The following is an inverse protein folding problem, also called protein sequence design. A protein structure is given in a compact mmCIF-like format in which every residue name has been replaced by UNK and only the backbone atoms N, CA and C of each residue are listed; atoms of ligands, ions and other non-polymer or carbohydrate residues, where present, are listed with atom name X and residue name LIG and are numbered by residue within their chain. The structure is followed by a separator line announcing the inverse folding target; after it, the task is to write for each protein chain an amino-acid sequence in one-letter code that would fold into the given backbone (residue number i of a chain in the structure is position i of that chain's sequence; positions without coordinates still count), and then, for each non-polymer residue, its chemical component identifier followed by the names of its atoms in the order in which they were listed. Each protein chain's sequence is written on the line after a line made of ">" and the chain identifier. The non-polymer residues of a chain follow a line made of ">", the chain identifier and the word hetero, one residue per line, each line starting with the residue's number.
data_IF_608866978143
#
_entry.id   IF_608866978143
#
_cell.length_a   1.000
_cell.length_b   1.000
_cell.length_c   1.000
_cell.angle_alpha   90.00
_cell.angle_beta   90.00
_cell.angle_gamma   90.00
#
_symmetry.space_group_name_H-M   'P 1'
#
loop_
_entity.id
_entity.type
_entity.pdbx_description
1 polymer ?
#
# COMPACT_ATOMS: atom_id res chain seq x y z
N UNK A 1 -11.61 -11.03 -7.07
CA UNK A 1 -11.86 -11.41 -6.30
C UNK A 1 -11.71 -12.88 -6.36
N UNK A 2 -12.22 -13.90 -7.63
CA UNK A 2 -11.86 -15.25 -7.98
C UNK A 2 -10.34 -15.69 -7.23
N UNK A 3 -9.29 -14.92 -7.79
CA UNK A 3 -7.75 -15.40 -7.55
C UNK A 3 -8.02 -15.76 -5.95
N UNK A 4 -8.26 -14.87 -5.08
CA UNK A 4 -7.88 -15.19 -3.68
C UNK A 4 -8.34 -16.08 -3.09
N UNK A 5 -9.85 -16.50 -3.54
CA UNK A 5 -10.49 -17.94 -2.93
C UNK A 5 -9.85 -18.99 -3.14
N UNK A 6 -9.04 -19.52 -4.40
CA UNK A 6 -8.46 -20.39 -4.60
C UNK A 6 -7.28 -20.84 -3.51
N UNK A 7 -6.71 -19.52 -2.80
CA UNK A 7 -5.70 -19.84 -1.87
C UNK A 7 -6.21 -20.48 -0.64
N UNK A 8 -7.46 -19.89 -0.53
CA UNK A 8 -8.22 -20.57 0.77
C UNK A 8 -9.07 -22.18 0.77
N UNK A 9 -9.09 -22.19 -0.61
CA UNK A 9 -9.53 -23.88 -1.04
C UNK A 9 -8.65 -24.61 -0.73
N UNK A 10 -7.39 -24.38 -0.54
CA UNK A 10 -6.11 -25.34 -0.22
C UNK A 10 -5.96 -25.77 1.02
N UNK A 11 -5.00 -27.02 0.91
CA UNK A 11 -4.44 -27.80 1.69
C UNK A 11 -4.29 -26.59 3.19
N UNK A 12 -3.75 -25.43 2.82
CA UNK A 12 -2.85 -24.40 4.19
C UNK A 12 -4.41 -23.81 4.70
N UNK A 13 -5.25 -23.47 3.81
CA UNK A 13 -6.71 -23.24 4.11
C UNK A 13 -7.41 -24.13 4.78
N UNK A 14 -7.61 -25.08 4.73
CA UNK A 14 -8.14 -25.74 5.49
C UNK A 14 -7.29 -26.47 6.77
N UNK A 15 -6.07 -25.90 7.07
CA UNK A 15 -5.18 -26.62 8.02
C UNK A 15 -5.76 -25.88 8.84
N UNK A 16 -5.59 -23.73 8.73
CA UNK A 16 -5.91 -22.24 9.38
C UNK A 16 -7.09 -22.76 9.96
N UNK A 17 -8.84 -23.08 8.99
CA UNK A 17 -9.99 -23.42 9.34
C UNK A 17 -9.50 -24.35 10.67
N UNK A 18 -8.98 -25.51 10.17
CA UNK A 18 -9.15 -26.63 11.61
C UNK A 18 -8.39 -25.82 12.94
N UNK A 19 -7.30 -24.98 12.69
CA UNK A 19 -6.94 -24.26 14.35
C UNK A 19 -8.09 -23.54 14.55
N UNK A 20 -8.61 -22.61 13.50
CA UNK A 20 -9.20 -21.41 14.03
C UNK A 20 -10.60 -22.39 14.77
N UNK A 21 -11.33 -23.37 14.39
CA UNK A 21 -12.46 -23.94 14.71
C UNK A 21 -11.90 -24.75 15.82
N UNK A 22 -10.61 -25.01 16.91
CA UNK A 22 -9.89 -25.55 17.56
C UNK A 22 -9.25 -24.40 18.80
N UNK A 23 -9.21 -23.17 18.38
CA UNK A 23 -8.68 -22.05 18.94
C UNK A 23 -9.42 -22.05 20.07
N UNK A 24 -8.98 -22.19 21.43
CA UNK A 24 -9.53 -21.36 22.44
C UNK A 24 -9.37 -19.88 22.77
N UNK A 25 -8.05 -19.68 21.39
CA UNK A 25 -7.26 -17.86 21.83
C UNK A 25 -7.90 -17.13 21.17
N UNK A 26 -8.37 -17.78 19.86
CA UNK A 26 -9.41 -16.49 19.03
C UNK A 26 -10.79 -17.21 19.03
N UNK A 27 -11.97 -16.04 19.48
CA UNK A 27 -12.96 -15.98 19.08
C UNK A 27 -13.67 -15.32 17.74
N UNK A 28 -14.02 -15.90 16.70
CA UNK A 28 -14.37 -15.69 15.58
C UNK A 28 -15.65 -14.57 16.02
N UNK A 29 -16.11 -13.40 15.33
CA UNK A 29 -17.03 -12.29 16.32
C UNK A 29 -18.15 -12.68 14.42
N UNK A 30 -17.37 -12.94 13.35
CA UNK A 30 -17.79 -12.60 12.12
C UNK A 30 -17.49 -13.53 10.75
N UNK A 31 -18.74 -14.02 9.76
CA UNK A 31 -17.75 -14.60 8.56
C UNK A 31 -16.79 -13.24 8.01
N UNK A 32 -16.65 -12.09 7.98
CA UNK A 32 -16.01 -11.00 7.61
C UNK A 32 -14.36 -11.15 8.65
N UNK A 33 -14.59 -11.55 9.73
CA UNK A 33 -13.51 -11.33 10.25
C UNK A 33 -12.84 -12.83 10.04
N UNK A 34 -13.22 -13.97 10.18
CA UNK A 34 -13.31 -15.54 9.90
C UNK A 34 -12.17 -14.82 8.28
N UNK A 35 -12.95 -14.52 7.37
CA UNK A 35 -12.23 -14.98 6.06
C UNK A 35 -11.00 -14.23 5.90
N UNK A 36 -10.91 -12.82 6.91
CA UNK A 36 -10.09 -11.76 6.62
C UNK A 36 -8.59 -12.18 7.14
N UNK A 37 -9.13 -12.78 8.40
CA UNK A 37 -8.07 -13.74 8.94
C UNK A 37 -6.95 -14.65 8.30
N UNK A 38 -7.82 -16.06 7.18
CA UNK A 38 -8.09 -17.06 6.40
C UNK A 38 -6.85 -16.45 5.50
N UNK A 39 -7.18 -15.33 4.90
CA UNK A 39 -6.61 -14.53 3.76
C UNK A 39 -5.45 -14.00 3.89
N UNK A 40 -5.25 -13.14 5.34
CA UNK A 40 -3.92 -12.73 6.11
C UNK A 40 -3.12 -14.01 6.40
N UNK A 41 -3.39 -15.02 6.64
CA UNK A 41 -2.66 -16.35 7.35
C UNK A 41 -2.28 -17.21 6.13
N UNK A 42 -3.09 -17.34 5.26
CA UNK A 42 -2.36 -18.00 3.80
C UNK A 42 -1.53 -16.96 3.14
N UNK A 43 -2.09 -16.28 2.49
CA UNK A 43 -0.91 -15.03 2.36
C UNK A 43 0.50 -15.10 2.95
N UNK A 44 0.62 -15.27 4.24
CA UNK A 44 1.54 -14.89 4.65
C UNK A 44 2.42 -16.09 4.66
N UNK A 45 1.80 -17.60 4.73
CA UNK A 45 2.43 -18.73 4.62
C UNK A 45 3.11 -18.52 3.61
N UNK A 46 2.37 -18.68 2.37
CA UNK A 46 2.81 -18.23 0.60
C UNK A 46 3.79 -17.30 0.07
N UNK A 47 3.86 -16.46 0.88
CA UNK A 47 4.59 -15.03 0.66
C UNK A 47 6.00 -15.44 1.64
N UNK A 48 5.93 -16.52 3.16
CA UNK A 48 7.39 -16.41 3.45
C UNK A 48 8.68 -16.92 2.73
N UNK A 49 8.16 -18.08 2.46
CA UNK A 49 9.55 -19.20 1.59
C UNK A 49 9.89 -18.19 0.25
N UNK A 50 9.20 -17.18 -0.38
CA UNK A 50 9.61 -16.41 -1.42
C UNK A 50 10.90 -15.38 -0.46
N UNK A 51 10.18 -14.68 0.27
CA UNK A 51 11.31 -13.93 1.34
C UNK A 51 12.76 -14.61 1.66
N UNK A 52 12.68 -15.74 1.93
CA UNK A 52 13.99 -16.29 2.48
C UNK A 52 14.19 -16.91 0.87
N UNK A 53 14.04 -17.07 0.21
CA UNK A 53 14.76 -17.71 -1.49
C UNK A 53 15.08 -16.11 -1.43
N UNK A 54 15.17 -15.35 -1.69
CA UNK A 54 15.21 -13.64 -1.96
C UNK A 54 16.58 -13.30 -0.98
N UNK A 55 16.39 -13.40 0.24
CA UNK A 55 17.51 -13.48 1.38
C UNK A 55 18.65 -14.26 1.14
N UNK A 56 18.44 -15.87 0.39
CA UNK A 56 19.33 -16.56 0.23
C UNK A 56 20.18 -16.03 -1.01
N UNK A 57 19.28 -14.98 -1.93
CA UNK A 57 19.80 -14.73 -3.26
C UNK A 57 20.86 -13.71 -3.20
N UNK A 58 20.19 -12.51 -2.35
CA UNK A 58 20.93 -11.39 -1.80
C UNK A 58 22.71 -11.53 -1.03
N UNK A 59 22.61 -12.62 0.25
CA UNK A 59 23.61 -13.21 0.78
C UNK A 59 24.74 -14.06 -0.61
N UNK A 60 24.19 -14.87 -1.47
CA UNK A 60 24.84 -15.33 -2.64
C UNK A 60 25.14 -14.00 -3.74
N UNK A 61 24.83 -13.48 -3.87
CA UNK A 61 25.28 -11.94 -4.69
C UNK A 61 26.60 -11.11 -3.89
N UNK A 62 26.23 -11.22 -2.47
CA UNK A 62 27.26 -10.56 -1.96
C UNK A 62 28.10 -11.33 -1.81
N UNK A 63 28.19 -12.47 -1.30
CA UNK A 63 29.71 -13.36 -1.45
C UNK A 63 30.12 -13.40 -3.14
N UNK A 64 29.70 -13.45 -4.07
CA UNK A 64 30.03 -13.24 -4.98
C UNK A 64 30.75 -12.19 -5.65
N UNK A 65 30.11 -11.14 -5.42
CA UNK A 65 31.36 -9.62 -5.47
C UNK A 65 32.42 -9.33 -4.33
N UNK A 66 32.45 -10.40 -3.17
CA UNK A 66 32.79 -9.86 -1.99
C UNK A 66 33.96 -11.15 -2.87
N UNK A 67 34.21 -11.92 -2.88
CA UNK A 67 34.71 -12.79 -3.84
C UNK A 67 36.02 -12.35 -5.02
N UNK A 68 35.17 -11.92 -5.98
CA UNK A 68 35.51 -10.53 -6.93
C UNK A 68 36.32 -9.73 -7.01
N UNK A 69 36.19 -9.16 -5.44
CA UNK A 69 36.69 -8.14 -5.41
C UNK A 69 37.90 -8.22 -4.37
N UNK A 70 38.07 -9.77 -3.56
CA UNK A 70 39.30 -10.16 -3.36
C UNK A 70 40.20 -10.97 -4.02
N UNK A 71 40.04 -11.26 -5.41
CA UNK A 71 40.51 -11.98 -6.23
C UNK A 71 41.78 -11.72 -6.72
N UNK A 72 42.81 -11.84 -6.24
CA UNK A 72 44.23 -11.18 -6.64
C UNK A 72 44.87 -11.74 -8.33
N UNK A 73 43.84 -12.45 -9.00
CA UNK A 73 44.04 -13.02 -10.49
C UNK A 73 42.96 -11.79 -11.72
N UNK A 74 42.08 -11.17 -10.68
CA UNK A 74 41.40 -10.25 -11.51
C UNK A 74 42.00 -9.21 -10.83
N UNK A 75 42.57 -8.80 -11.73
CA UNK A 75 43.64 -6.96 -11.39
C UNK A 75 42.61 -5.59 -11.58
N UNK A 76 41.64 -5.73 -10.42
CA UNK A 76 40.21 -5.19 -10.19
C UNK A 76 41.29 -3.30 -10.80
N UNK A 77 41.12 -2.36 -11.06
CA UNK A 77 41.48 -1.12 -11.61
C UNK A 77 41.19 -0.75 -10.23
N UNK A 78 42.36 0.50 -9.37
CA UNK A 78 42.10 0.51 -7.97
C UNK A 78 41.16 1.54 -8.16
N UNK A 79 40.69 2.10 -9.17
CA UNK A 79 39.94 3.39 -9.49
C UNK A 79 38.12 2.57 -9.30
N UNK A 80 38.35 1.37 -9.80
CA UNK A 80 36.96 0.47 -9.27
C UNK A 80 36.10 -0.03 -7.99
N UNK A 81 37.61 0.15 -7.48
CA UNK A 81 37.17 -0.98 -6.06
C UNK A 81 36.07 -0.27 -4.89
N UNK A 82 35.88 1.17 -5.04
CA UNK A 82 34.81 2.05 -4.27
C UNK A 82 33.42 1.42 -4.98
N UNK A 83 33.26 0.87 -5.79
CA UNK A 83 31.93 0.38 -6.84
C UNK A 83 31.22 -1.08 -6.05
N UNK A 84 32.64 -1.95 -6.30
CA UNK A 84 32.21 -3.44 -5.07
C UNK A 84 31.78 -2.94 -3.55
N UNK A 85 32.67 -1.91 -3.26
CA UNK A 85 32.41 -1.44 -1.42
C UNK A 85 31.11 -1.25 -1.71
N UNK A 86 30.33 -0.05 -2.42
CA UNK A 86 28.88 0.20 -2.91
C UNK A 86 27.88 -0.99 -2.80
N UNK A 87 28.44 -1.83 -3.33
CA UNK A 87 27.42 -2.83 -3.92
C UNK A 87 27.25 -3.72 -2.83
N UNK A 88 28.64 -3.98 -2.19
CA UNK A 88 28.24 -5.25 -0.31
C UNK A 88 27.34 -4.28 0.25
N UNK A 89 27.03 -2.60 0.47
CA UNK A 89 26.67 -2.12 0.72
C UNK A 89 25.29 -2.11 0.86
N UNK A 90 24.99 -2.12 -0.97
CA UNK A 90 23.34 -2.22 -0.78
C UNK A 90 22.73 -3.61 -1.43
N UNK A 91 23.70 -4.54 -1.37
CA UNK A 91 23.04 -5.72 -1.30
C UNK A 91 22.68 -5.97 0.24
N UNK A 92 23.41 -5.60 1.46
CA UNK A 92 23.65 -5.63 2.44
C UNK A 92 22.21 -4.87 3.07
N UNK A 93 21.79 -3.79 2.65
CA UNK A 93 20.93 -3.19 2.86
C UNK A 93 19.35 -3.86 2.28
N UNK A 94 19.21 -4.28 1.02
CA UNK A 94 18.22 -4.73 0.32
C UNK A 94 18.13 -6.47 1.51
N UNK A 95 19.47 -7.43 1.55
CA UNK A 95 19.04 -7.92 2.55
C UNK A 95 18.53 -8.05 3.76
N UNK A 96 18.51 -6.59 4.54
CA UNK A 96 18.07 -6.46 5.67
C UNK A 96 16.16 -5.77 5.73
N UNK A 97 16.14 -5.13 4.34
CA UNK A 97 14.69 -5.35 4.11
C UNK A 97 13.80 -6.33 3.86
N UNK A 98 14.51 -7.42 3.30
CA UNK A 98 14.05 -8.85 3.06
C UNK A 98 14.05 -9.35 4.32
N UNK A 99 14.05 -9.54 5.65
CA UNK A 99 14.73 -9.94 6.73
C UNK A 99 13.49 -9.27 7.39
N UNK A 100 13.62 -7.52 7.16
CA UNK A 100 12.24 -6.72 8.32
C UNK A 100 10.81 -7.40 7.15
N UNK A 101 10.50 -7.71 5.99
CA UNK A 101 9.38 -8.27 5.94
C UNK A 101 9.13 -9.56 6.34
N UNK A 102 10.37 -10.20 6.33
CA UNK A 102 9.17 -12.05 7.04
C UNK A 102 9.25 -11.54 8.75
N UNK A 103 10.08 -10.64 9.16
CA UNK A 103 9.64 -9.89 11.09
C UNK A 103 7.88 -9.80 10.63
N UNK A 104 7.62 -8.42 9.59
CA UNK A 104 6.65 -7.92 9.65
C UNK A 104 5.33 -9.01 9.27
N UNK A 105 5.71 -10.05 8.13
CA UNK A 105 4.97 -11.15 8.15
C UNK A 105 4.61 -12.38 8.99
N UNK A 106 5.72 -12.15 10.06
CA UNK A 106 5.88 -13.31 11.19
C UNK A 106 4.94 -12.68 12.68
N UNK A 107 4.65 -11.01 12.68
CA UNK A 107 4.07 -10.30 13.50
C UNK A 107 2.73 -10.98 12.78
N UNK A 108 2.06 -10.18 11.88
CA UNK A 108 0.67 -10.31 11.10
C UNK A 108 0.07 -11.87 11.13
N UNK A 109 1.56 -12.98 11.13
CA UNK A 109 0.47 -14.73 11.68
C UNK A 109 0.30 -14.32 12.91
N UNK A 110 1.80 -14.19 13.86
CA UNK A 110 1.22 -14.19 15.34
C UNK A 110 -0.06 -13.38 15.78
N UNK A 111 -0.48 -11.98 15.16
CA UNK A 111 -1.48 -11.63 15.64
C UNK A 111 -3.12 -12.44 14.74
N UNK A 112 -2.95 -12.81 14.09
CA UNK A 112 -4.24 -13.19 13.17
C UNK A 112 -4.60 -14.82 14.47
N UNK A 113 -3.78 -15.39 14.52
CA UNK A 113 -3.54 -16.63 15.16
C UNK A 113 -3.88 -16.27 16.58
N UNK A 114 -3.50 -15.39 17.55
CA UNK A 114 -3.73 -15.34 18.58
C UNK A 114 -4.68 -15.09 19.38
N UNK A 115 -4.98 -13.17 18.75
CA UNK A 115 -6.09 -12.17 18.96
C UNK A 115 -7.02 -12.51 18.44
N UNK A 116 -8.12 -12.07 19.75
CA UNK A 116 -9.61 -11.76 19.53
C UNK A 116 -9.85 -10.22 19.24
N UNK A 117 -10.55 -10.07 18.19
CA UNK A 117 -11.15 -8.97 17.84
C UNK A 117 -11.09 -7.96 18.91
N UNK A 118 -10.72 -6.99 19.16
CA UNK A 118 -10.73 -5.86 20.62
C UNK A 118 -10.12 -4.42 20.19
N UNK A 119 -10.30 -3.73 21.05
CA UNK A 119 -9.12 -2.32 20.94
C UNK A 119 -7.49 -2.59 20.63
N UNK A 120 -7.30 -3.66 20.77
CA UNK A 120 -5.85 -4.18 20.08
C UNK A 120 -6.08 -4.11 18.76
N UNK A 121 -7.21 -4.65 18.21
CA UNK A 121 -6.71 -4.56 16.75
C UNK A 121 -6.82 -3.23 15.72
N UNK A 122 -7.24 -2.09 16.40
CA UNK A 122 -7.09 -0.57 16.13
C UNK A 122 -5.52 -0.60 16.42
N UNK A 123 -5.22 -0.86 17.28
CA UNK A 123 -3.92 -0.37 17.81
C UNK A 123 -2.78 -1.31 16.48
N UNK A 124 -2.62 -2.36 16.80
CA UNK A 124 -2.38 -3.47 15.70
C UNK A 124 -2.44 -2.86 14.21
N UNK A 125 -3.80 -3.07 13.86
CA UNK A 125 -3.73 -2.27 12.32
C UNK A 125 -3.08 -0.92 12.04
N UNK A 126 -3.32 0.31 13.05
CA UNK A 126 -2.59 1.64 13.16
C UNK A 126 -0.95 1.42 12.96
N UNK A 127 -0.39 0.44 13.41
CA UNK A 127 1.00 0.45 13.73
C UNK A 127 1.02 -0.23 12.12
N UNK A 128 0.85 -1.41 11.94
CA UNK A 128 1.03 -2.10 10.63
C UNK A 128 0.87 -1.72 9.62
N UNK A 129 -0.64 -0.41 9.59
CA UNK A 129 -0.47 0.50 8.38
C UNK A 129 0.59 1.89 8.56
N UNK A 130 1.24 2.33 9.57
CA UNK A 130 2.33 3.20 9.28
C UNK A 130 3.51 2.39 8.75
N UNK A 131 4.62 1.30 9.21
CA UNK A 131 5.12 0.64 8.72
C UNK A 131 4.80 0.26 7.60
N UNK A 132 4.01 -0.33 7.07
CA UNK A 132 3.59 -0.07 5.65
C UNK A 132 3.39 1.40 4.56
N UNK A 133 3.19 1.93 4.91
CA UNK A 133 2.96 3.49 4.67
C UNK A 133 4.38 3.92 4.20
N UNK A 134 5.10 3.70 5.42
CA UNK A 134 6.83 4.34 5.70
C UNK A 134 7.79 3.36 4.30
N UNK A 135 7.42 2.65 4.76
CA UNK A 135 7.83 1.53 3.37
C UNK A 135 7.74 1.79 2.33
N UNK A 136 6.30 1.74 1.95
CA UNK A 136 5.39 2.35 0.38
C UNK A 136 6.90 3.99 0.03
N UNK A 137 6.99 4.94 1.36
CA UNK A 137 7.62 5.99 0.88
C UNK A 137 9.17 5.88 0.43
N UNK A 138 10.04 4.74 1.18
CA UNK A 138 11.46 4.49 0.83
C UNK A 138 11.60 3.69 -0.14
N UNK A 139 10.62 2.81 -0.68
CA UNK A 139 9.94 2.43 -2.16
C UNK A 139 9.85 3.61 -3.35
N UNK A 140 9.06 4.21 -2.81
CA UNK A 140 9.16 5.78 -3.80
C UNK A 140 10.73 6.35 -4.33
N UNK A 141 10.55 6.43 -3.45
CA UNK A 141 12.02 7.39 -3.03
C UNK A 141 13.18 6.43 -3.23
N UNK A 142 13.21 5.29 -3.88
CA UNK A 142 14.43 4.35 -3.81
C UNK A 142 15.79 4.81 -4.36
N UNK A 143 15.34 5.53 -5.47
CA UNK A 143 16.64 6.72 -6.35
C UNK A 143 17.18 7.74 -5.69
N UNK A 144 16.14 8.62 -5.12
CA UNK A 144 16.67 9.20 -4.35
C UNK A 144 17.69 8.10 -2.42
N UNK A 145 17.26 7.35 -2.46
CA UNK A 145 17.97 6.53 -1.05
C UNK A 145 19.32 6.27 -1.87
N UNK A 146 19.45 5.07 -3.35
CA UNK A 146 20.31 4.89 -3.82
C UNK A 146 21.50 5.93 -4.05
N UNK A 147 20.95 7.30 -4.59
CA UNK A 147 21.51 8.90 -4.38
C UNK A 147 22.16 8.94 -3.58
N UNK A 148 21.77 8.47 -1.93
CA UNK A 148 22.19 9.43 -0.80
C UNK A 148 23.43 8.16 -0.06
N UNK A 149 22.98 6.73 -0.65
CA UNK A 149 24.09 5.82 -0.52
C UNK A 149 25.27 6.21 -1.52
N UNK A 150 25.48 6.77 -1.98
CA UNK A 150 26.50 7.74 -2.79
C UNK A 150 26.72 7.06 -3.79
N UNK A 151 25.96 6.41 -4.72
CA UNK A 151 26.43 4.94 -5.64
C UNK A 151 26.26 6.00 -7.15
N UNK A 152 24.59 6.82 -7.42
CA UNK A 152 24.45 7.51 -8.24
C UNK A 152 25.33 8.94 -8.98
N UNK A 153 26.04 9.98 -7.65
CA UNK A 153 26.63 10.63 -7.98
C UNK A 153 28.12 10.53 -8.21
N UNK A 154 28.24 9.09 -7.58
CA UNK A 154 29.74 8.78 -8.44
C UNK A 154 30.44 8.52 -9.93
N UNK A 155 29.03 8.30 -10.78
CA UNK A 155 29.14 8.04 -12.33
C UNK A 155 29.69 9.11 -12.76
N UNK A 156 30.40 9.57 -13.58
CA UNK A 156 30.72 11.34 -14.58
C UNK A 156 29.94 11.00 -15.40
N UNK A 157 29.36 9.54 -16.14
CA UNK A 157 28.67 10.11 -17.84
C UNK A 157 27.75 8.47 -17.46
N UNK A 158 26.89 8.96 -18.74
CA UNK A 158 25.84 7.83 -19.19
C UNK A 158 26.82 6.05 -19.70
N UNK A 159 27.73 6.80 -20.05
CA UNK A 159 28.35 5.79 -20.70
C UNK A 159 29.09 4.75 -19.88
N UNK A 160 30.04 5.25 -18.68
CA UNK A 160 30.14 4.34 -17.32
C UNK A 160 29.14 3.88 -16.84
N UNK A 161 27.86 4.30 -16.43
CA UNK A 161 26.90 3.59 -16.08
C UNK A 161 26.57 2.27 -17.25
N UNK A 162 26.38 2.79 -18.45
CA UNK A 162 26.64 1.33 -19.23
C UNK A 162 27.18 0.21 -19.37
N UNK A 163 28.69 0.90 -18.95
CA UNK A 163 29.40 0.02 -18.97
C UNK A 163 29.39 -1.01 -17.61
N UNK A 164 29.09 -0.25 -16.56
CA UNK A 164 29.04 -0.78 -15.15
C UNK A 164 27.43 -2.32 -15.39
N UNK A 165 26.70 -1.41 -16.28
CA UNK A 165 25.43 -2.40 -16.29
C UNK A 165 25.58 -3.47 -17.26
N UNK A 166 26.58 -3.67 -18.11
CA UNK A 166 27.10 -4.72 -18.59
C UNK A 166 27.91 -5.89 -18.08
N UNK A 167 28.79 -5.08 -17.22
CA UNK A 167 29.76 -6.08 -16.44
C UNK A 167 28.97 -6.76 -15.47
N UNK A 168 28.39 -6.09 -14.89
CA UNK A 168 27.62 -6.55 -13.61
C UNK A 168 26.06 -6.86 -13.40
N UNK A 169 25.12 -7.35 -14.20
CA UNK A 169 23.81 -7.35 -14.74
C UNK A 169 23.19 -8.01 -12.91
N UNK A 170 24.11 -8.66 -12.21
CA UNK A 170 23.64 -9.49 -11.19
C UNK A 170 22.99 -8.49 -10.03
N UNK A 171 23.20 -7.49 -10.04
CA UNK A 171 22.94 -6.08 -8.96
C UNK A 171 21.74 -5.13 -9.63
N UNK A 172 22.02 -5.49 -11.01
CA UNK A 172 20.31 -4.87 -11.61
C UNK A 172 19.35 -6.03 -11.49
N UNK A 173 19.45 -6.77 -11.26
CA UNK A 173 18.43 -8.24 -10.96
C UNK A 173 18.48 -8.36 -9.82
N UNK A 174 19.32 -7.91 -8.88
CA UNK A 174 18.39 -7.61 -7.47
C UNK A 174 18.26 -6.48 -7.22
N UNK A 175 18.45 -5.43 -8.09
CA UNK A 175 17.42 -4.30 -7.27
C UNK A 175 16.24 -4.61 -8.51
N UNK A 176 15.96 -5.22 -9.33
CA UNK A 176 14.25 -5.91 -9.82
C UNK A 176 13.41 -7.01 -9.00
N UNK A 177 14.48 -7.32 -8.40
CA UNK A 177 13.98 -8.20 -6.88
C UNK A 177 13.65 -7.29 -5.78
N UNK A 178 14.30 -6.45 -5.24
CA UNK A 178 14.16 -5.75 -4.07
C UNK A 178 13.24 -4.72 -4.31
N UNK A 179 12.58 -4.03 -5.74
CA UNK A 179 11.29 -3.61 -5.98
C UNK A 179 10.00 -4.76 -5.72
N UNK A 180 9.77 -5.60 -6.46
CA UNK A 180 9.01 -6.47 -6.45
C UNK A 180 8.42 -7.25 -5.18
N UNK A 181 9.91 -7.49 -4.18
CA UNK A 181 9.38 -8.07 -2.83
C UNK A 181 8.45 -7.17 -1.83
N UNK A 182 7.99 -6.19 -1.88
CA UNK A 182 6.66 -5.24 -1.63
C UNK A 182 5.77 -5.68 -1.71
N UNK A 183 5.38 -6.17 -2.97
CA UNK A 183 4.55 -6.68 -3.61
C UNK A 183 3.18 -7.20 -2.77
N UNK A 184 3.71 -8.54 -1.85
CA UNK A 184 2.49 -9.15 -1.32
C UNK A 184 2.43 -8.47 0.13
N UNK A 185 2.65 -7.57 0.36
CA UNK A 185 2.20 -6.57 1.74
C UNK A 185 1.76 -5.22 1.74
N UNK A 186 1.43 -5.62 0.51
CA UNK A 186 0.53 -4.58 -0.50
C UNK A 186 -1.49 -5.35 -0.35
N UNK A 187 -1.34 -6.65 -0.62
CA UNK A 187 -2.15 -8.02 -0.87
C UNK A 187 -2.45 -8.10 1.00
N UNK A 188 -1.48 -8.04 1.66
CA UNK A 188 -1.95 -8.40 3.37
C UNK A 188 -2.51 -6.95 4.00
N UNK A 189 -1.88 -5.61 3.50
CA UNK A 189 -2.62 -4.53 3.62
C UNK A 189 -4.01 -4.32 4.04
N UNK A 190 -4.75 -5.10 2.31
CA UNK A 190 -5.84 -4.93 2.58
C UNK A 190 -6.41 -5.62 3.24
N UNK A 191 -6.18 -6.50 3.61
CA UNK A 191 -6.82 -7.89 4.49
C UNK A 191 -7.09 -7.32 6.16
N UNK A 192 -5.97 -6.74 6.30
CA UNK A 192 -5.54 -6.42 7.74
C UNK A 192 -6.62 -5.55 7.98
N UNK A 193 -6.61 -4.13 6.99
CA UNK A 193 -8.11 -3.16 7.07
C UNK A 193 -9.36 -3.65 6.87
N UNK A 194 -9.37 -4.51 6.12
CA UNK A 194 -10.63 -5.27 5.86
C UNK A 194 -11.00 -5.89 7.68
N UNK A 195 -9.81 -6.23 8.43
CA UNK A 195 -10.65 -7.10 9.43
C UNK A 195 -10.27 -5.58 10.38
N UNK A 196 -9.73 -4.62 10.66
CA UNK A 196 -10.15 -3.43 10.96
C UNK A 196 -11.39 -2.66 10.87
N UNK A 197 -11.80 -3.09 9.68
CA UNK A 197 -13.55 -2.22 9.38
C UNK A 197 -14.00 -3.18 9.68
N UNK A 198 -13.75 -4.73 10.28
CA UNK A 198 -14.90 -5.64 10.34
C UNK A 198 -14.99 -5.16 12.25
N UNK A 199 -14.14 -5.37 12.88
CA UNK A 199 -14.18 -4.96 14.07
C UNK A 199 -14.76 -3.10 14.72
N UNK A 200 -14.68 -2.36 13.99
CA UNK A 200 -15.33 -1.09 13.70
C UNK A 200 -16.65 -1.46 13.56
N UNK A 201 -16.82 -2.14 12.76
CA UNK A 201 -18.54 -2.84 12.88
C UNK A 201 -19.31 -3.09 14.20
N UNK A 202 -18.34 -4.07 14.50
CA UNK A 202 -19.09 -4.79 15.73
C UNK A 202 -19.32 -4.11 17.01
N UNK A 203 -17.88 -2.64 16.90
CA UNK A 203 -17.73 -2.28 17.99
C UNK A 203 -19.27 -1.19 18.05
N UNK A 204 -19.11 -0.63 17.15
CA UNK A 204 -20.67 0.16 17.18
C UNK A 204 -22.14 -0.40 17.17
N UNK A 205 -22.16 -1.70 16.53
CA UNK A 205 -23.24 -2.86 17.04
C UNK A 205 -23.51 -2.80 18.17
N UNK A 206 -22.23 -3.01 19.41
CA UNK A 206 -22.33 -3.32 20.77
C UNK A 206 -22.61 -2.13 21.63
N UNK A 207 -22.33 -1.07 20.75
CA UNK A 207 -22.63 0.50 21.91
C UNK A 207 -24.28 1.10 21.28
N UNK A 208 -25.11 0.63 20.06
CA UNK A 208 -26.63 0.90 19.82
C UNK A 208 -27.62 -0.30 20.23
N UNK A 209 -26.85 -1.21 21.12
CA UNK A 209 -27.98 -2.18 22.33
C UNK A 209 -29.17 -1.21 22.35
N UNK A 210 -30.18 -2.18 21.86
CA UNK A 210 -31.73 -1.54 22.30
C UNK A 210 -32.41 -0.25 21.69
N UNK A 211 -31.65 -0.34 20.50
CA UNK A 211 -33.52 0.88 20.15
C UNK A 211 -33.50 0.56 18.64
N UNK A 212 -34.31 -0.34 18.50
CA UNK A 212 -35.49 -0.43 17.49
C UNK A 212 -35.04 -0.70 15.91
N UNK A 213 -34.77 -2.00 15.52
CA UNK A 213 -35.09 -2.62 13.93
C UNK A 213 -34.03 -1.48 12.85
N UNK A 214 -33.25 -2.14 12.46
CA UNK A 214 -32.57 -1.63 11.16
C UNK A 214 -32.10 -0.30 11.06
N UNK A 215 -31.28 -0.65 11.98
CA UNK A 215 -30.11 1.17 11.50
C UNK A 215 -29.71 0.44 10.50
N UNK A 216 -30.01 0.69 9.38
CA UNK A 216 -29.28 1.60 7.94
C UNK A 216 -27.57 1.20 8.35
N UNK A 217 -26.88 0.59 7.74
CA UNK A 217 -25.68 0.79 7.41
C UNK A 217 -25.49 2.13 6.51
N UNK A 218 -25.46 3.17 6.74
CA UNK A 218 -24.71 4.10 6.12
C UNK A 218 -23.38 3.46 5.22
N UNK A 219 -23.04 3.14 4.26
CA UNK A 219 -21.38 3.15 4.11
C UNK A 219 -21.16 4.30 3.79
N UNK A 220 -20.44 4.59 5.04
CA UNK A 220 -19.59 5.68 5.55
C UNK A 220 -18.88 6.73 4.10
N UNK A 221 -18.49 5.63 3.45
CA UNK A 221 -17.67 6.36 2.52
C UNK A 221 -18.53 5.57 0.94
N UNK A 222 -18.80 6.67 0.15
CA UNK A 222 -18.99 6.37 -1.23
C UNK A 222 -18.33 5.64 -2.68
N UNK A 223 -18.20 4.65 -3.42
CA UNK A 223 -17.49 4.39 -4.26
C UNK A 223 -16.91 5.33 -5.09
N UNK A 224 -17.90 6.86 -5.00
CA UNK A 224 -16.90 8.20 -5.43
C UNK A 224 -15.94 8.41 -4.49
N UNK A 225 -15.84 8.28 -3.63
CA UNK A 225 -14.79 8.90 -2.41
C UNK A 225 -13.59 8.06 -2.43
N UNK A 226 -13.96 6.71 -2.70
CA UNK A 226 -12.99 5.73 -3.03
C UNK A 226 -12.26 5.84 -3.83
N UNK A 227 -12.88 5.96 -4.59
CA UNK A 227 -11.83 6.10 -6.08
C UNK A 227 -11.10 7.37 -6.60
N UNK A 228 -11.81 8.74 -5.90
CA UNK A 228 -11.24 10.24 -5.78
C UNK A 228 -10.14 9.76 -4.72
N UNK A 229 -10.12 8.92 -3.83
CA UNK A 229 -8.68 8.99 -2.60
C UNK A 229 -8.06 8.27 -3.44
N UNK A 230 -8.19 6.88 -4.22
CA UNK A 230 -7.29 6.45 -4.87
C UNK A 230 -6.20 7.42 -5.88
N UNK A 231 -6.91 8.22 -6.83
CA UNK A 231 -6.27 8.74 -7.33
C UNK A 231 -5.67 10.25 -7.00
N UNK A 232 -6.10 10.59 -6.11
CA UNK A 232 -5.01 11.42 -4.92
C UNK A 232 -3.67 11.06 -4.51
N UNK A 233 -3.85 9.37 -4.15
CA UNK A 233 -2.76 8.75 -3.54
C UNK A 233 -1.88 8.81 -5.32
N UNK A 234 -2.18 8.03 -6.03
CA UNK A 234 -1.83 8.11 -7.19
C UNK A 234 -0.84 9.67 -7.79
N UNK A 235 -1.24 10.45 -7.77
CA UNK A 235 -1.10 11.55 -7.84
C UNK A 235 0.13 12.19 -7.18
N UNK A 236 -0.02 11.64 -6.10
CA UNK A 236 1.22 12.02 -5.02
C UNK A 236 2.00 11.32 -5.40
N UNK A 237 1.89 9.75 -5.61
CA UNK A 237 2.69 8.70 -6.10
C UNK A 237 3.61 8.97 -7.62
N UNK A 238 2.92 9.55 -8.23
CA UNK A 238 4.00 10.29 -9.63
C UNK A 238 4.37 11.59 -9.77
N UNK A 239 3.87 12.38 -8.49
CA UNK A 239 4.79 13.20 -8.58
C UNK A 239 6.56 13.03 -7.44
N UNK A 240 6.26 11.55 -6.54
CA UNK A 240 7.39 11.08 -6.32
C UNK A 240 8.51 10.27 -7.39
N UNK A 241 7.79 9.71 -8.30
CA UNK A 241 8.17 9.27 -10.08
C UNK A 241 8.77 10.50 -10.48
N UNK A 242 8.14 11.35 -10.95
CA UNK A 242 8.71 12.46 -11.05
C UNK A 242 9.90 13.20 -10.71
N UNK A 243 9.80 13.76 -9.39
CA UNK A 243 11.41 13.97 -8.71
C UNK A 243 12.07 13.06 -9.24
N UNK A 244 12.36 11.93 -9.10
CA UNK A 244 13.40 10.79 -9.10
C UNK A 244 13.85 11.04 -10.75
N UNK A 245 12.86 11.14 -11.33
CA UNK A 245 13.22 11.23 -13.00
C UNK A 245 13.95 12.94 -13.22
N UNK A 246 13.76 13.91 -12.32
CA UNK A 246 14.48 15.24 -12.28
C UNK A 246 15.46 15.05 -11.50
N UNK A 247 15.60 14.07 -10.93
CA UNK A 247 17.03 13.58 -9.72
C UNK A 247 17.88 13.05 -10.81
N UNK A 248 17.70 12.00 -11.81
CA UNK A 248 18.59 10.87 -12.30
C UNK A 248 19.10 11.92 -13.62
N UNK A 249 18.13 13.01 -14.44
CA UNK A 249 18.49 14.23 -15.01
C UNK A 249 19.45 15.31 -14.38
N UNK A 250 19.69 15.55 -13.66
CA UNK A 250 20.56 16.27 -12.68
C UNK A 250 21.93 15.35 -12.83
N UNK A 251 21.70 14.26 -12.20
CA UNK A 251 22.91 13.67 -11.93
C UNK A 251 23.87 13.02 -13.47
N UNK A 252 22.94 12.93 -14.39
CA UNK A 252 23.57 12.13 -15.62
C UNK A 252 23.68 13.71 -16.44
N UNK A 253 23.00 14.71 -16.77
CA UNK A 253 23.18 15.90 -17.38
C UNK A 253 23.74 17.12 -16.87
N UNK A 254 24.14 17.12 -15.52
CA UNK A 254 24.57 18.20 -14.55
C UNK A 254 23.15 19.59 -14.85
N UNK A 255 22.08 18.89 -14.47
CA UNK A 255 20.78 20.17 -15.00
C UNK A 255 20.58 20.68 -13.44
N UNK A 256 20.69 22.02 -13.48
CA UNK A 256 20.48 22.56 -12.31
C UNK A 256 19.21 22.80 -11.60
N UNK A 257 18.68 21.61 -11.74
CA UNK A 257 16.93 21.55 -11.23
C UNK A 257 16.83 21.56 -9.32
N UNK A 258 18.23 22.06 -8.96
CA UNK A 258 18.61 21.80 -7.53
C UNK A 258 17.37 21.57 -6.56
N UNK A 259 16.90 22.62 -6.71
CA UNK A 259 15.68 22.81 -5.55
C UNK A 259 14.35 22.40 -6.10
N UNK A 260 13.95 22.32 -7.37
CA UNK A 260 12.54 22.02 -7.91
C UNK A 260 12.48 20.76 -7.58
N UNK A 261 13.69 19.63 -7.68
CA UNK A 261 12.94 18.10 -7.59
C UNK A 261 12.57 17.88 -6.33
N UNK A 262 13.55 18.85 -4.90
CA UNK A 262 12.89 18.14 -3.42
C UNK A 262 11.64 18.89 -3.49
N UNK A 263 11.58 19.88 -3.70
CA UNK A 263 9.88 20.45 -3.95
C UNK A 263 8.79 19.86 -3.86
N UNK A 264 8.84 19.54 -5.67
CA UNK A 264 8.20 17.99 -6.10
C UNK A 264 8.37 16.63 -5.31
N UNK A 265 9.09 16.63 -4.74
CA UNK A 265 9.38 15.43 -3.69
C UNK A 265 8.73 15.39 -2.18
N UNK A 266 8.85 16.21 -1.69
CA UNK A 266 7.79 17.08 -0.48
C UNK A 266 6.95 17.24 -0.54
N UNK A 267 6.11 17.41 -2.01
CA UNK A 267 4.83 17.98 -2.38
C UNK A 267 4.21 16.02 -2.70
N UNK A 268 4.87 15.34 -2.96
CA UNK A 268 4.39 14.31 -3.35
C UNK A 268 4.21 13.70 -2.22
N UNK A 269 5.10 13.87 -1.07
CA UNK A 269 4.66 13.11 0.40
C UNK A 269 3.78 13.48 0.94
N UNK A 270 3.85 14.72 1.24
CA UNK A 270 2.67 15.97 1.58
C UNK A 270 1.26 15.57 1.47
N UNK A 271 1.02 14.99 -0.20
CA UNK A 271 -0.33 14.68 -1.13
C UNK A 271 -0.69 13.15 -0.62
N UNK A 272 0.43 12.36 -0.93
CA UNK A 272 0.04 11.34 -0.53
C UNK A 272 0.01 10.62 1.17
N UNK A 273 0.27 11.40 2.10
CA UNK A 273 0.10 10.77 3.39
C UNK A 273 -0.99 11.43 3.64
N UNK A 274 -1.66 12.91 3.47
CA UNK A 274 -2.72 13.32 3.56
C UNK A 274 -4.14 12.66 3.05
N UNK A 275 -3.76 12.06 2.17
CA UNK A 275 -4.97 10.96 1.40
C UNK A 275 -5.11 10.46 2.52
N UNK A 276 -4.12 9.65 3.04
CA UNK A 276 -4.90 8.39 4.11
C UNK A 276 -5.58 9.18 5.23
N UNK A 277 -4.85 10.41 5.95
CA UNK A 277 -5.38 10.80 7.15
C UNK A 277 -6.61 11.70 7.26
N UNK A 278 -6.90 12.12 6.28
CA UNK A 278 -8.25 12.80 5.87
C UNK A 278 -9.26 12.32 5.58
N UNK A 279 -10.33 12.51 6.84
CA UNK A 279 -11.94 12.10 6.64
C UNK A 279 -12.23 12.39 5.31
N UNK A 280 -13.66 11.58 5.23
CA UNK A 280 -14.33 10.90 4.04
C UNK A 280 -15.93 12.27 4.81
N UNK A 281 -15.54 13.56 4.53
CA UNK A 281 -16.36 14.68 4.77
C UNK A 281 -16.16 16.14 3.43
N UNK A 282 -17.64 16.67 3.63
CA UNK A 282 -17.28 18.07 3.70
C UNK A 282 -16.25 18.51 3.45
N UNK A 283 -15.55 18.56 4.47
CA UNK A 283 -14.42 19.28 4.66
C UNK A 283 -12.80 19.57 4.13
N UNK A 284 -12.91 18.04 3.62
CA UNK A 284 -12.32 17.07 2.76
C UNK A 284 -12.12 17.80 1.43
N UNK A 285 -13.19 18.55 1.01
CA UNK A 285 -13.27 19.43 -0.20
C UNK A 285 -12.28 20.21 -0.53
N UNK A 286 -11.82 20.62 0.60
CA UNK A 286 -10.31 22.11 0.89
C UNK A 286 -9.75 21.49 0.08
N UNK A 287 -9.13 19.57 0.61
CA UNK A 287 -7.93 19.43 0.95
C UNK A 287 -7.57 18.83 -0.78
N UNK A 288 -8.83 18.73 -1.45
CA UNK A 288 -9.06 17.93 -2.89
C UNK A 288 -8.21 19.26 -4.24
N UNK A 289 -9.12 20.60 -3.62
CA UNK A 289 -9.19 21.83 -4.28
C UNK A 289 -7.89 22.51 -4.32
N UNK A 290 -7.24 22.34 -2.86
CA UNK A 290 -6.15 22.69 -2.76
C UNK A 290 -4.56 22.06 -3.26
N UNK A 291 -4.72 20.57 -3.32
CA UNK A 291 -3.92 20.23 -3.99
C UNK A 291 -4.01 20.45 -5.42
N UNK A 292 -4.96 20.71 -5.99
CA UNK A 292 -5.39 20.70 -7.77
C UNK A 292 -4.71 22.42 -7.55
N UNK A 293 -5.15 23.54 -6.52
CA UNK A 293 -4.27 24.37 -7.19
C UNK A 293 -3.15 24.68 -7.29
N UNK A 294 -2.59 23.99 -6.11
CA UNK A 294 -1.14 24.13 -6.24
C UNK A 294 -0.25 23.12 -7.03
N UNK A 295 -1.09 22.37 -7.56
CA UNK A 295 -0.21 21.19 -8.54
C UNK A 295 -0.69 22.06 -10.03
N UNK A 296 -1.46 22.59 -10.07
CA UNK A 296 -2.04 23.79 -11.39
C UNK A 296 -0.81 24.86 -10.95
N UNK A 297 -0.24 25.45 -10.57
CA UNK A 297 0.25 26.81 -10.48
C UNK A 297 1.83 25.39 -10.40
N UNK A 298 2.70 24.75 -9.81
CA UNK A 298 3.51 24.10 -10.50
C UNK A 298 3.76 23.64 -12.13
N UNK A 299 2.08 23.13 -12.40
CA UNK A 299 2.22 23.21 -14.01
C UNK A 299 2.51 24.46 -14.47
N UNK A 300 2.21 25.44 -14.39
CA UNK A 300 2.01 26.96 -14.71
C UNK A 300 3.47 27.24 -14.84
N UNK A 301 4.22 27.46 -14.18
CA UNK A 301 5.67 27.64 -14.00
C UNK A 301 6.31 26.34 -14.99
N UNK A 302 5.98 24.95 -14.94
CA UNK A 302 6.72 23.98 -15.80
C UNK A 302 6.26 24.31 -17.34
N UNK A 303 5.42 25.03 -17.59
CA UNK A 303 5.16 25.02 -19.07
C UNK A 303 5.57 26.84 -19.46
N UNK A 304 5.51 27.97 -18.48
CA UNK A 304 6.39 28.92 -18.16
C UNK A 304 8.05 28.75 -18.40
N UNK A 305 8.88 27.57 -18.34
CA UNK A 305 9.77 27.02 -18.50
C UNK A 305 10.34 26.18 -19.55
N UNK A 306 9.09 25.64 -19.97
CA UNK A 306 9.14 24.72 -21.73
C UNK A 306 9.13 25.56 -22.92
N UNK A 307 8.18 26.92 -22.81
CA UNK A 307 8.02 27.90 -23.35
C UNK A 307 9.32 29.17 -23.72
N UNK A 308 9.84 29.46 -22.84
CA UNK A 308 10.69 30.65 -22.49
C UNK A 308 12.23 30.10 -22.46
N UNK A 309 12.52 28.98 -22.14
CA UNK A 309 13.57 28.29 -21.71
C UNK A 309 14.40 27.08 -22.78
N UNK A 310 12.80 26.56 -22.19
CA UNK A 310 13.55 25.03 -22.89
C UNK A 310 14.25 24.98 -24.71
N UNK A 311 14.05 25.97 -25.19
CA UNK A 311 14.41 26.15 -26.70
C UNK A 311 15.84 26.78 -26.93
N UNK A 312 16.33 27.58 -25.76
CA UNK A 312 17.53 27.69 -25.55
C UNK A 312 18.75 26.52 -25.58
N UNK A 313 19.78 26.99 -26.53
CA UNK A 313 21.25 26.11 -26.43
C UNK A 313 21.24 25.60 -24.96
N UNK A 314 21.53 23.88 -24.88
CA UNK A 314 21.87 23.75 -23.92
C UNK A 314 21.14 23.62 -22.22
N UNK A 315 19.82 24.18 -22.51
CA UNK A 315 18.32 23.90 -21.63
C UNK A 315 17.49 22.88 -22.24
N UNK A 316 17.34 22.17 -23.38
CA UNK A 316 16.15 21.36 -23.70
C UNK A 316 15.92 20.25 -22.49
N UNK A 317 16.70 20.17 -21.49
CA UNK A 317 16.17 19.13 -20.17
C UNK A 317 14.91 19.68 -19.33
N UNK A 318 14.37 21.11 -19.26
CA UNK A 318 13.33 22.01 -19.30
C UNK A 318 11.91 21.47 -19.95
N UNK A 319 12.15 20.27 -21.56
CA UNK A 319 11.03 19.63 -21.50
C UNK A 319 10.34 18.78 -20.61
N UNK A 320 11.23 18.85 -19.58
CA UNK A 320 10.84 17.54 -18.37
C UNK A 320 10.06 18.02 -17.91
N UNK A 321 9.58 19.16 -17.27
CA UNK A 321 8.49 19.80 -17.11
C UNK A 321 7.02 19.24 -17.04
N UNK A 322 6.70 18.85 -18.50
CA UNK A 322 5.96 18.42 -19.38
C UNK A 322 5.17 17.15 -18.75
N UNK A 323 6.49 16.23 -18.17
CA UNK A 323 5.82 14.40 -16.85
C UNK A 323 5.24 15.24 -15.76
N UNK A 324 5.12 16.61 -15.53
CA UNK A 324 3.70 17.42 -14.40
C UNK A 324 2.42 17.34 -14.99
N UNK A 325 2.32 17.11 -16.06
CA UNK A 325 0.66 16.77 -16.41
C UNK A 325 -0.10 16.19 -15.47
N UNK A 326 0.74 15.01 -15.24
CA UNK A 326 0.12 13.56 -15.16
C UNK A 326 -0.25 13.35 -14.13
N UNK A 327 0.31 13.87 -12.60
CA UNK A 327 0.21 14.32 -11.66
C UNK A 327 -1.14 15.66 -11.14
N UNK A 328 -1.59 16.29 -12.40
CA UNK A 328 -2.36 17.21 -12.22
C UNK A 328 -3.19 16.76 -12.89
N UNK A 329 -3.58 15.91 -14.20
CA UNK A 329 -4.55 15.36 -14.26
C UNK A 329 -5.43 14.29 -13.55
N UNK A 330 -4.80 13.94 -12.56
CA UNK A 330 -4.76 12.55 -11.47
C UNK A 330 -5.65 13.51 -10.48
N UNK A 331 -5.33 14.47 -9.94
CA UNK A 331 -5.43 15.78 -9.11
C UNK A 331 -6.57 16.30 -9.51
N UNK A 332 -7.14 16.77 -10.75
CA UNK A 332 -8.10 17.58 -11.36
C UNK A 332 -9.06 16.32 -11.73
N UNK A 333 -8.96 15.51 -11.85
CA UNK A 333 -9.68 14.09 -11.68
C UNK A 333 -10.55 13.60 -10.71
N UNK A 334 -10.13 13.72 -9.60
CA UNK A 334 -9.65 13.56 -8.00
C UNK A 334 -10.72 14.52 -7.73
N UNK A 335 -9.95 15.28 -7.46
CA UNK A 335 -11.05 17.08 -6.88
C UNK A 335 -12.77 16.78 -7.75
N UNK A 336 -13.02 17.11 -8.85
CA UNK A 336 -14.10 16.52 -9.53
C UNK A 336 -14.73 15.96 -9.25
N UNK A 337 -14.00 14.74 -9.35
CA UNK A 337 -15.14 12.84 -8.89
C UNK A 337 -15.47 13.18 -7.15
N UNK A 338 -14.76 13.78 -6.30
CA UNK A 338 -14.82 14.17 -4.79
C UNK A 338 -16.13 14.91 -4.67
N UNK A 339 -16.26 16.31 -5.65
CA UNK A 339 -16.98 17.22 -5.49
C UNK A 339 -18.66 16.79 -6.11
N UNK A 340 -18.29 16.43 -7.45
CA UNK A 340 -19.76 15.25 -7.87
C UNK A 340 -20.52 14.40 -6.89
N UNK A 341 -19.18 13.10 -6.39
CA UNK A 341 -19.99 12.21 -5.16
C UNK A 341 -20.21 12.70 -3.95
N UNK A 342 -20.00 14.05 -3.49
CA UNK A 342 -20.73 15.20 -2.76
C UNK A 342 -21.88 15.25 -3.10
N UNK A 343 -21.95 16.26 -4.07
CA UNK A 343 -23.68 17.30 -4.88
C UNK A 343 -24.30 16.32 -4.97
N UNK A 344 -24.15 14.80 -5.59
CA UNK A 344 -24.95 13.79 -6.15
C UNK A 344 -25.71 13.00 -4.72
N UNK A 345 -25.45 13.40 -3.90
CA UNK A 345 -25.84 12.55 -2.19
C UNK A 345 -25.49 11.29 -2.79
N UNK A 346 -25.11 10.70 -3.52
CA UNK A 346 -25.07 9.31 -4.14
C UNK A 346 -25.01 8.69 -2.66
N UNK A 347 -26.87 8.14 -3.11
CA UNK A 347 -27.30 8.00 -1.79
C UNK A 347 -27.04 6.75 -0.82
N UNK A 348 -26.38 7.12 0.18
CA UNK A 348 -26.04 5.92 1.04
C UNK A 348 -27.31 4.93 1.56
N UNK A 349 -27.42 4.04 0.46
CA UNK A 349 -28.92 2.87 0.30
C UNK A 349 -28.13 2.40 1.18
N UNK A 350 -28.40 2.63 2.28
CA UNK A 350 -28.49 1.10 3.50
C UNK A 350 -29.63 0.27 2.87
N UNK A 351 -29.17 -0.95 2.84
CA UNK A 351 -30.07 -2.19 2.34
C UNK A 351 -30.60 -2.04 3.76
N UNK A 352 -31.79 -1.63 4.19
CA UNK A 352 -32.07 -2.08 5.79
C UNK A 352 -32.86 -3.75 4.99
N UNK A 353 -32.41 -4.23 6.13
CA UNK A 353 -32.99 -5.72 5.65
C UNK A 353 -34.05 -6.04 6.36
N UNK A 354 -34.86 -5.73 6.25
CA UNK A 354 -36.28 -5.81 6.78
C UNK A 354 -36.74 -7.08 6.70
N UNK A 355 -36.88 -7.66 7.79
CA UNK A 355 -37.02 -9.30 7.75
C UNK A 355 -38.16 -9.60 7.52
N UNK A 356 -39.37 -8.49 6.96
CA UNK A 356 -40.44 -8.35 6.86
C UNK A 356 -40.76 -7.37 6.04
N UNK A 357 -41.56 -7.86 4.49
CA UNK A 357 -42.03 -7.04 3.80
C UNK A 357 -43.17 -6.31 3.79
N UNK A 358 -43.99 -6.61 5.07
CA UNK A 358 -44.95 -5.78 5.42
C UNK A 358 -45.70 -6.28 6.53
N UNK A 359 -46.44 -5.62 7.39
CA UNK A 359 -46.85 -6.11 9.02
C UNK A 359 -47.70 -6.99 8.77
N UNK A 360 -47.94 -7.80 8.00
CA UNK A 360 -48.52 -9.37 7.88
C UNK A 360 -47.36 -10.69 7.93
N UNK A 361 -46.45 -10.60 7.28
CA UNK A 361 -45.40 -11.23 7.47
C UNK A 361 -44.76 -10.96 8.88
N UNK A 362 -44.72 -10.28 9.51
CA UNK A 362 -44.43 -9.98 10.87
C UNK A 362 -45.19 -10.39 11.95
N UNK A 363 -46.48 -10.69 12.27
CA UNK A 363 -47.63 -10.99 12.53
C UNK A 363 -47.61 -13.25 12.16
N UNK A 364 -47.17 -13.67 10.93
CA UNK A 364 -46.72 -15.15 10.94
C UNK A 364 -46.15 -15.22 11.54
N UNK A 365 -44.89 -14.24 11.71
CA UNK A 365 -43.68 -14.65 12.27
C UNK A 365 -43.57 -15.12 13.32
N UNK A 366 -44.43 -14.15 14.02
CA UNK A 366 -45.14 -14.41 15.68
C UNK A 366 -45.93 -15.53 15.96
N UNK A 367 -46.76 -15.54 15.23
CA UNK A 367 -47.83 -16.85 15.21
C UNK A 367 -46.30 -18.22 15.18
N UNK A 368 -45.99 -17.80 14.06
CA UNK A 368 -44.81 -19.51 13.81
C UNK A 368 -44.27 -19.66 15.22
N UNK A 369 -43.69 -18.66 15.64
CA UNK A 369 -42.69 -18.85 17.07
C UNK A 369 -43.53 -18.97 18.26
N UNK A 370 -44.52 -18.38 18.57
CA UNK A 370 -45.64 -18.77 19.76
C UNK A 370 -45.93 -20.50 19.14
N UNK A 371 -46.22 -20.97 18.17
CA UNK A 371 -46.66 -22.33 18.06
C UNK A 371 -45.03 -23.15 17.99
N UNK A 372 -44.04 -22.92 17.86
CA UNK A 372 -42.72 -23.71 18.19
C UNK A 372 -42.67 -23.73 19.46
N UNK A 373 -42.30 -22.41 20.30
CA UNK A 373 -42.79 -22.43 21.99
C UNK A 373 -43.58 -23.91 22.67
N UNK A 374 -44.83 -23.38 21.94
CA UNK A 374 -45.73 -24.30 22.89
C UNK A 374 -45.66 -26.27 22.17
N UNK A 375 -44.97 -26.03 21.22
CA UNK A 375 -44.57 -27.48 20.69
C UNK A 375 -43.04 -28.18 21.56
N UNK A 376 -42.16 -26.92 22.05
CA UNK A 376 -41.10 -27.28 22.80
C UNK A 376 -41.57 -27.65 24.51
N UNK A 377 -42.72 -26.91 24.46
CA UNK A 377 -43.42 -26.65 26.25
C UNK A 377 -43.42 -27.46 26.13
N UNK A 378 -44.79 -28.77 25.41
CA UNK A 378 -45.40 -29.92 25.28
C UNK A 378 -44.50 -31.05 24.66
N UNK A 379 -43.00 -30.90 24.80
CA UNK A 379 -42.24 -31.87 24.37
C UNK A 379 -41.15 -32.03 25.85
N UNK A 380 -41.45 -31.23 26.16
CA UNK A 380 -40.62 -31.23 27.97
C UNK A 380 -41.44 -31.75 28.99
N UNK A 381 -42.89 -32.16 28.64
CA UNK A 381 -43.72 -32.16 29.26
C UNK A 381 -44.31 -34.40 29.44
N UNK A 382 -43.17 -34.98 28.27
CA UNK A 382 -43.88 -36.44 28.49
C UNK A 382 -42.40 -37.11 28.83
#
# INVERSE_FOLDING_TARGET
>A
MRKTNYLIRGKIGEFFTRVFLKSKQVKMVSEGDYLARLRCCCKVIYSMPIQVIWIAFFFYARIVVQKYMNNPINSINSQDLWLYQDQINVLNTFMFIQIYHLFIMSAVLIVMLNMTMGKGTTIFTTIFNILYISEGLLYGSFLFVLDWVGILHKFQDISQLLEILKTQWLWIFAIFIALFSYAPLKSIFKDINMWNREWIRIERYRKTEDRENGFIFKTWVTPGEIKARVLMITAGWFLVVSASVFHLMDVFASTNFNVVKYIILVSGYIIFLSSYVIPYNRISLIFYWTNQLFLFAFIIYGLYMVQNVAYLSSMWYHYLYLILLIPWMLSLSSAIRYTWTIKDKEEIKAVALNMFENDDDFEEFIEEKEVEQKIKESEDII
#
